data_IF_429487469518
#
_entry.id   IF_429487469518
#
_cell.length_a   1.000
_cell.length_b   1.000
_cell.length_c   1.000
_cell.angle_alpha   90.00
_cell.angle_beta   90.00
_cell.angle_gamma   90.00
#
_symmetry.space_group_name_H-M   'P 1'
#
loop_
_entity.id
_entity.type
_entity.pdbx_description
1 polymer ?
#
# COMPACT_ATOMS: atom_id res chain seq x y z
N UNK A 1 -19.44 24.19 11.60
CA UNK A 1 -18.75 23.00 10.96
C UNK A 1 -18.35 21.71 11.84
N UNK A 2 -19.06 20.73 12.30
CA UNK A 2 -19.05 20.29 13.63
C UNK A 2 -17.85 18.83 13.52
N UNK A 3 -16.34 19.38 13.61
CA UNK A 3 -15.66 18.43 13.70
C UNK A 3 -15.99 16.84 14.34
N UNK A 4 -15.89 15.81 13.31
CA UNK A 4 -16.54 14.73 13.91
C UNK A 4 -15.22 13.91 14.66
N UNK A 5 -15.61 12.94 15.84
CA UNK A 5 -14.14 12.85 16.69
C UNK A 5 -13.15 11.87 16.04
N UNK A 6 -11.86 11.79 16.62
CA UNK A 6 -10.82 11.10 15.67
C UNK A 6 -11.74 9.60 15.40
N UNK A 7 -12.10 9.20 16.39
CA UNK A 7 -12.53 7.85 16.14
C UNK A 7 -13.41 7.71 14.95
N UNK A 8 -14.30 8.58 15.19
CA UNK A 8 -15.54 8.74 13.97
C UNK A 8 -14.59 8.19 12.19
N UNK A 9 -13.88 9.22 12.11
CA UNK A 9 -12.72 9.14 11.13
C UNK A 9 -11.74 7.88 10.88
N UNK A 10 -11.66 7.08 11.94
CA UNK A 10 -11.10 5.96 12.01
C UNK A 10 -11.80 5.10 11.84
N UNK A 11 -12.84 4.95 12.51
CA UNK A 11 -14.07 4.33 11.38
C UNK A 11 -15.02 4.07 10.05
N UNK A 12 -15.26 5.16 9.30
CA UNK A 12 -14.92 5.63 8.23
C UNK A 12 -14.27 4.93 7.38
N UNK A 13 -12.91 5.22 7.30
CA UNK A 13 -11.79 4.55 6.98
C UNK A 13 -11.53 3.24 6.85
N UNK A 14 -11.99 2.97 7.98
CA UNK A 14 -12.32 0.90 8.36
C UNK A 14 -13.43 0.66 7.34
N UNK A 15 -14.16 0.91 7.13
CA UNK A 15 -15.71 0.67 6.70
C UNK A 15 -15.12 0.70 5.27
N UNK A 16 -14.53 1.75 4.90
CA UNK A 16 -14.05 2.11 3.41
C UNK A 16 -12.56 1.24 2.71
N UNK A 17 -11.79 1.08 4.31
CA UNK A 17 -11.21 -0.66 3.65
C UNK A 17 -11.81 -1.69 3.17
N UNK A 18 -12.53 -2.15 3.98
CA UNK A 18 -13.09 -3.40 4.31
C UNK A 18 -14.26 -3.68 2.87
N UNK A 19 -14.90 -2.46 2.75
CA UNK A 19 -15.87 -2.30 1.80
C UNK A 19 -15.10 -2.35 0.09
N UNK A 20 -14.35 -1.60 -0.02
CA UNK A 20 -13.71 -1.52 -1.13
C UNK A 20 -12.71 -1.44 -1.47
N UNK A 21 -11.63 -1.44 -0.52
CA UNK A 21 -10.49 -1.83 -0.88
C UNK A 21 -9.90 -2.85 -0.79
N UNK A 22 -9.80 -3.15 0.12
CA UNK A 22 -9.53 -4.84 0.23
C UNK A 22 -10.32 -6.14 -1.02
N UNK A 23 -11.46 -6.03 -1.33
CA UNK A 23 -12.48 -6.35 -2.50
C UNK A 23 -11.09 -5.92 -3.65
N UNK A 24 -10.65 -4.58 -3.91
CA UNK A 24 -9.95 -4.31 -4.86
C UNK A 24 -8.59 -5.07 -5.19
N UNK A 25 -7.79 -5.82 -4.02
CA UNK A 25 -6.65 -6.88 -4.14
C UNK A 25 -6.39 -7.48 -4.72
N UNK A 26 -5.58 -7.40 -6.09
CA UNK A 26 -5.25 -9.15 -6.36
C UNK A 26 -4.50 -10.41 -5.59
N UNK A 27 -4.35 -9.75 -4.06
CA UNK A 27 -3.58 -11.10 -3.26
C UNK A 27 -4.36 -10.99 -1.82
N UNK A 28 -4.10 -12.24 -1.28
CA UNK A 28 -4.38 -12.23 -0.09
C UNK A 28 -3.28 -11.44 1.02
N UNK A 29 -1.58 -11.44 0.59
CA UNK A 29 -0.74 -10.95 1.25
C UNK A 29 -1.00 -9.32 0.89
N UNK A 30 -1.28 -8.73 -0.55
CA UNK A 30 -1.92 -7.21 -0.61
C UNK A 30 -2.32 -6.76 0.73
N UNK A 31 -3.89 -7.45 0.89
CA UNK A 31 -4.74 -7.44 1.74
C UNK A 31 -3.73 -7.28 3.58
N UNK A 32 -3.34 -8.26 3.77
CA UNK A 32 -2.59 -8.62 5.42
C UNK A 32 -1.68 -7.19 5.40
N UNK A 33 -1.12 -7.01 4.31
CA UNK A 33 0.00 -5.94 4.61
C UNK A 33 -0.58 -4.72 4.41
N UNK A 34 -1.71 -4.11 3.70
CA UNK A 34 -2.71 -3.06 3.61
C UNK A 34 -3.51 -3.23 4.67
N UNK A 35 -4.27 -3.99 5.65
CA UNK A 35 -4.96 -3.77 7.02
C UNK A 35 -3.46 -3.37 8.09
N UNK A 36 -2.34 -4.11 7.95
CA UNK A 36 -1.57 -3.74 8.79
C UNK A 36 -0.79 -2.43 9.19
N UNK A 37 -0.76 -1.83 7.90
CA UNK A 37 -0.34 -0.60 7.54
C UNK A 37 -1.27 0.43 8.22
N UNK A 38 -2.50 -0.01 7.65
CA UNK A 38 -4.10 0.88 8.34
C UNK A 38 -3.87 1.02 9.77
N UNK A 39 -3.96 -0.09 10.13
CA UNK A 39 -3.74 -0.33 11.53
C UNK A 39 -2.94 0.26 12.76
N UNK A 40 -1.72 0.54 12.01
CA UNK A 40 -0.66 1.37 12.84
C UNK A 40 -0.86 2.87 12.24
N UNK A 41 -1.34 3.61 11.39
CA UNK A 41 -1.52 4.58 10.49
C UNK A 41 -2.41 5.27 12.00
N UNK A 42 -2.06 7.13 11.55
CA UNK A 42 -2.49 8.10 12.47
C UNK A 42 -2.52 9.13 11.57
N UNK A 43 -3.17 10.16 12.48
CA UNK A 43 -3.83 11.23 12.07
C UNK A 43 -4.84 11.50 10.72
N UNK A 44 -5.19 12.54 10.33
CA UNK A 44 -6.63 12.57 9.39
C UNK A 44 -6.34 12.18 8.16
N UNK A 45 -5.06 12.23 7.44
CA UNK A 45 -4.21 11.42 6.33
C UNK A 45 -4.30 10.13 6.20
N UNK A 46 -4.24 8.90 7.96
CA UNK A 46 -3.73 7.91 7.75
C UNK A 46 -2.71 7.85 7.07
N UNK A 47 -1.54 8.47 7.74
CA UNK A 47 0.21 8.10 7.59
C UNK A 47 0.36 6.90 8.45
N UNK A 48 1.39 6.70 7.96
CA UNK A 48 2.33 4.90 8.34
C UNK A 48 3.55 5.29 8.18
N UNK A 49 4.65 4.71 8.70
CA UNK A 49 5.85 4.25 9.21
C UNK A 49 6.19 3.29 9.38
N UNK A 50 5.58 2.27 9.17
CA UNK A 50 5.91 0.76 9.12
C UNK A 50 7.31 0.41 8.21
N UNK A 51 7.90 -0.05 9.42
CA UNK A 51 9.14 -0.64 8.27
C UNK A 51 9.20 -2.21 8.13
N UNK A 52 9.46 -2.39 6.99
CA UNK A 52 9.44 -3.51 5.89
C UNK A 52 9.41 -4.96 7.46
N UNK A 53 10.34 -4.32 8.34
CA UNK A 53 10.74 -5.65 9.21
C UNK A 53 9.95 -5.59 10.00
N UNK A 54 8.53 -4.59 10.54
CA UNK A 54 8.03 -5.11 11.21
C UNK A 54 6.39 -5.41 10.66
N UNK A 55 6.53 -5.03 9.33
CA UNK A 55 5.13 -5.63 8.53
C UNK A 55 5.64 -7.41 8.52
N UNK A 56 7.00 -7.60 8.39
CA UNK A 56 7.09 -9.07 7.96
C UNK A 56 7.07 -9.83 9.23
N UNK A 57 7.50 -9.13 10.53
CA UNK A 57 7.02 -10.10 11.82
C UNK A 57 5.88 -10.18 12.31
N UNK A 58 4.44 -9.12 11.50
CA UNK A 58 3.06 -9.32 12.21
C UNK A 58 2.24 -10.45 10.53
N UNK A 59 2.80 -10.22 9.37
CA UNK A 59 2.09 -10.97 8.36
C UNK A 59 2.76 -12.39 7.91
N UNK A 60 3.82 -12.88 8.49
CA UNK A 60 4.42 -13.86 8.30
C UNK A 60 4.90 -14.36 6.54
N UNK A 61 4.65 -13.06 6.29
CA UNK A 61 5.92 -12.67 4.90
C UNK A 61 7.72 -12.75 4.60
N UNK A 62 8.24 -13.06 3.82
CA UNK A 62 9.47 -12.64 3.30
C UNK A 62 9.53 -10.77 3.53
N UNK A 63 10.62 -10.47 3.77
CA UNK A 63 10.63 -9.11 3.56
C UNK A 63 11.10 -8.12 2.37
N UNK A 64 11.29 -9.45 1.30
CA UNK A 64 11.56 -9.25 -0.01
C UNK A 64 10.31 -9.22 0.00
N UNK A 65 9.21 -9.59 0.35
CA UNK A 65 7.77 -10.09 -0.51
C UNK A 65 7.16 -8.97 0.29
N UNK A 66 7.24 -8.48 1.17
CA UNK A 66 6.73 -6.99 1.83
C UNK A 66 7.16 -5.85 0.78
N UNK A 67 8.48 -5.69 0.87
CA UNK A 67 8.62 -4.68 -0.05
C UNK A 67 8.16 -4.41 -1.47
N UNK A 68 8.20 -5.76 -2.16
CA UNK A 68 7.35 -5.98 -2.98
C UNK A 68 6.22 -5.40 -2.99
N UNK A 69 5.18 -5.89 -2.33
CA UNK A 69 3.92 -5.51 -1.85
C UNK A 69 3.83 -4.34 -1.89
N UNK A 70 4.35 -3.54 -0.83
CA UNK A 70 4.43 -1.67 -0.72
C UNK A 70 4.77 -0.93 -2.00
N UNK A 71 6.08 -1.71 -2.48
CA UNK A 71 5.89 -0.96 -4.44
C UNK A 71 4.74 -1.30 -4.68
N UNK A 72 3.83 -2.33 -4.71
CA UNK A 72 2.88 -2.92 -6.10
C UNK A 72 1.61 -1.57 -5.32
N UNK A 73 1.47 -1.83 -4.11
CA UNK A 73 0.58 -0.99 -3.30
C UNK A 73 0.28 0.55 -3.63
N UNK A 74 2.33 0.91 -4.02
CA UNK A 74 2.01 2.44 -3.86
C UNK A 74 1.76 2.83 -5.91
N UNK A 75 2.05 1.68 -6.65
CA UNK A 75 2.17 1.80 -7.92
C UNK A 75 0.98 1.43 -8.53
N UNK A 76 -0.02 0.92 -7.69
CA UNK A 76 -1.66 0.82 -8.05
C UNK A 76 -2.11 1.70 -6.99
N UNK A 77 -1.26 3.01 -6.53
CA UNK A 77 -2.11 3.88 -5.72
C UNK A 77 -2.68 4.21 -4.62
N UNK A 78 -2.50 3.30 -3.99
CA UNK A 78 -3.40 2.63 -2.78
C UNK A 78 -2.29 3.74 -1.81
N UNK A 79 -1.46 3.63 -1.72
CA UNK A 79 -0.71 4.00 -0.80
C UNK A 79 0.14 5.44 -1.70
N UNK A 80 1.03 6.27 -0.54
CA UNK A 80 1.95 7.11 -1.54
C UNK A 80 3.31 7.05 -0.76
N UNK A 81 4.57 7.76 -0.53
CA UNK A 81 5.43 7.87 0.33
C UNK A 81 5.78 9.86 0.25
N UNK A 82 5.21 10.27 1.39
CA UNK A 82 5.36 11.28 1.53
C UNK A 82 6.37 12.01 1.96
N UNK A 83 7.16 11.28 2.82
CA UNK A 83 8.72 11.33 3.30
C UNK A 83 9.00 10.09 2.98
N UNK A 84 10.63 10.26 2.68
CA UNK A 84 11.58 8.95 2.00
C UNK A 84 12.39 9.20 3.55
N UNK A 85 12.71 7.69 3.78
CA UNK A 85 13.73 7.95 5.29
C UNK A 85 14.89 7.77 4.81
N UNK A 86 15.83 8.44 5.56
CA UNK A 86 16.95 8.85 5.36
C UNK A 86 17.87 7.84 6.27
N UNK A 87 18.71 6.82 5.95
CA UNK A 87 19.37 5.65 6.92
C UNK A 87 19.02 4.72 7.88
N UNK A 88 19.98 4.18 8.62
CA UNK A 88 19.08 3.08 9.13
C UNK A 88 18.63 3.38 10.26
N UNK A 89 17.07 3.13 10.61
CA UNK A 89 16.49 3.93 11.95
C UNK A 89 15.32 5.09 11.63
N UNK A 90 15.75 5.70 10.30
CA UNK A 90 14.51 6.45 9.81
C UNK A 90 13.35 5.51 8.52
N UNK A 91 11.90 5.25 8.89
CA UNK A 91 11.32 4.65 8.18
C UNK A 91 10.70 5.84 7.01
N UNK A 92 10.49 5.37 5.86
CA UNK A 92 9.57 6.16 5.15
C UNK A 92 7.99 6.48 5.55
N UNK A 93 7.76 7.60 5.84
CA UNK A 93 6.18 8.10 5.80
C UNK A 93 5.62 7.53 5.00
N UNK A 94 4.50 7.08 4.52
CA UNK A 94 3.36 6.48 3.62
C UNK A 94 2.14 7.14 4.24
N UNK A 95 1.49 6.98 3.15
CA UNK A 95 -0.06 7.40 3.27
C UNK A 95 -0.68 6.73 2.86
N UNK A 96 -2.48 6.60 3.30
CA UNK A 96 -3.28 5.65 1.88
C UNK A 96 -3.39 7.29 1.53
N UNK A 97 -4.04 6.96 0.10
CA UNK A 97 -4.73 7.65 -0.67
C UNK A 97 -6.37 8.19 -0.93
N UNK A 98 -6.80 6.90 -0.52
CA UNK A 98 -8.18 6.83 -0.85
C UNK A 98 -8.46 6.68 -1.89
N UNK A 99 -7.45 5.72 -2.53
CA UNK A 99 -8.06 5.25 -4.32
C UNK A 99 -8.07 3.84 -3.65
N UNK A 100 -8.67 3.06 -4.93
CA UNK A 100 -8.47 1.56 -4.79
C UNK A 100 -7.68 1.24 -5.67
N UNK A 101 -7.24 -0.17 -5.40
CA UNK A 101 -5.97 -0.73 -6.23
C UNK A 101 -6.27 -0.89 -7.70
N UNK A 102 -5.70 -0.09 -8.43
CA UNK A 102 -5.76 -0.19 -9.87
C UNK A 102 -4.50 -1.00 -10.51
N UNK A 103 -4.85 -1.95 -11.36
CA UNK A 103 -3.62 -2.73 -11.68
C UNK A 103 -3.24 -1.64 -13.22
N UNK A 104 -1.42 -1.28 -12.58
CA UNK A 104 -1.10 -0.39 -13.92
C UNK A 104 -1.09 -1.45 -14.53
N UNK A 105 -1.43 -1.50 -15.74
CA UNK A 105 -1.38 -2.90 -17.28
C UNK A 105 0.47 -2.18 -17.44
N UNK A 106 1.45 -2.75 -17.13
CA UNK A 106 2.72 -2.35 -18.05
C UNK A 106 2.18 -2.15 -19.27
N UNK A 107 1.97 -1.02 -19.83
CA UNK A 107 2.49 -0.50 -21.24
C UNK A 107 3.67 -0.31 -21.37
N UNK A 108 3.87 -1.55 -22.02
CA UNK A 108 5.01 -2.14 -22.57
C UNK A 108 4.73 -3.92 -22.97
N UNK A 109 3.32 -3.86 -23.83
CA UNK A 109 3.56 -4.77 -24.60
C UNK A 109 4.92 -4.88 -25.57
N UNK A 110 5.99 -5.50 -25.51
CA UNK A 110 6.87 -5.81 -26.09
C UNK A 110 6.59 -6.58 -27.56
N UNK A 111 5.49 -5.56 -28.53
CA UNK A 111 5.53 -6.25 -29.91
C UNK A 111 6.86 -5.43 -30.73
N UNK A 112 6.73 -7.03 -31.71
CA UNK A 112 7.59 -7.52 -32.44
C UNK A 112 9.33 -7.50 -32.03
N UNK A 113 9.63 -8.81 -31.57
CA UNK A 113 10.64 -9.46 -32.01
C UNK A 113 10.31 -10.45 -32.41
N UNK A 114 10.42 -10.97 -33.88
CA UNK A 114 10.89 -12.03 -34.72
C UNK A 114 10.73 -11.62 -36.19
N UNK A 115 11.47 -12.08 -37.23
CA UNK A 115 12.70 -12.72 -36.68
C UNK A 115 13.53 -12.31 -38.12
N UNK A 116 14.98 -12.55 -37.71
CA UNK A 116 15.91 -12.55 -38.73
C UNK A 116 15.93 -14.06 -39.60
N UNK A 117 15.23 -13.92 -40.43
CA UNK A 117 15.31 -14.64 -41.61
C UNK A 117 16.54 -14.85 -42.35
N UNK A 118 17.98 -14.99 -42.22
CA UNK A 118 18.64 -15.31 -44.22
C UNK A 118 19.04 -16.83 -43.79
#
# INVERSE_FOLDING_TARGET
MNRKRKSDRRWESGRWIHGELLPSLETPGQAAVAMFCWFHAWGEKCEFNATAQQIKDAVHLSTRQVKRILKELERGGVIKTVSVGVGRGNPSVRQFTGKLFTKRENEKRCHECHPLTQ
#
